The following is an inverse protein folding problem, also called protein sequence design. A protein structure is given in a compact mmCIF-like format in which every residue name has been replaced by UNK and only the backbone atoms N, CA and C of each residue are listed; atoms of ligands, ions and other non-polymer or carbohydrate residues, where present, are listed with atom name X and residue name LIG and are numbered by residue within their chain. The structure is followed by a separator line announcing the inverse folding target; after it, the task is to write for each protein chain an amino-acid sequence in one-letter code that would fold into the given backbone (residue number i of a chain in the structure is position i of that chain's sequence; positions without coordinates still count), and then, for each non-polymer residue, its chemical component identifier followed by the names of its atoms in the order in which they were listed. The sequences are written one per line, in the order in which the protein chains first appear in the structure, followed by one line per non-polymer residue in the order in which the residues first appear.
data_IF_557562455560
#
_entry.id   IF_557562455560
#
_cell.length_a   1.000
_cell.length_b   1.000
_cell.length_c   1.000
_cell.angle_alpha   90.00
_cell.angle_beta   90.00
_cell.angle_gamma   90.00
#
_symmetry.space_group_name_H-M   'P 1'
#
loop_
_entity.id
_entity.type
_entity.pdbx_description
1 polymer ?
#
# COMPACT_ATOMS: atom_id res chain seq x y z
N UNK A 1 -20.51 -18.08 18.03
CA UNK A 1 -20.10 -17.44 16.73
C UNK A 1 -18.45 -17.59 16.07
N UNK A 2 -18.41 -18.14 15.11
CA UNK A 2 -16.65 -18.67 15.05
C UNK A 2 -15.98 -17.17 14.62
N UNK A 3 -14.65 -17.10 14.98
CA UNK A 3 -14.22 -16.03 14.88
C UNK A 3 -12.79 -16.63 14.54
N UNK A 4 -12.23 -17.69 14.37
CA UNK A 4 -11.10 -18.15 13.40
C UNK A 4 -10.63 -19.47 13.07
N UNK A 5 -10.43 -20.20 12.02
CA UNK A 5 -10.09 -21.16 11.12
C UNK A 5 -9.19 -21.87 11.25
N UNK A 6 -8.27 -22.76 11.94
CA UNK A 6 -7.47 -23.28 11.86
C UNK A 6 -6.58 -23.72 10.65
N UNK A 7 -6.12 -23.87 10.03
CA UNK A 7 -5.26 -24.80 9.14
C UNK A 7 -5.55 -25.54 9.08
N UNK A 8 -6.19 -26.63 7.87
CA UNK A 8 -5.99 -27.63 7.38
C UNK A 8 -7.09 -28.26 8.28
N UNK A 9 -8.17 -27.03 8.89
CA UNK A 9 -9.63 -27.92 9.94
C UNK A 9 -9.77 -28.53 9.06
N UNK A 10 -10.44 -28.70 8.23
CA UNK A 10 -11.28 -29.48 7.32
C UNK A 10 -10.47 -30.73 6.38
N UNK A 11 -9.47 -30.84 6.57
CA UNK A 11 -8.59 -31.81 5.42
C UNK A 11 -9.03 -32.96 5.75
N UNK A 12 -9.32 -33.49 6.81
CA UNK A 12 -9.72 -35.09 6.50
C UNK A 12 -11.46 -35.33 6.19
N UNK A 13 -12.01 -34.03 5.66
CA UNK A 13 -13.40 -34.25 5.36
C UNK A 13 -13.57 -34.38 3.80
N UNK A 14 -13.21 -35.42 3.07
CA UNK A 14 -13.38 -35.89 1.69
C UNK A 14 -14.63 -35.30 1.29
N UNK A 15 -15.64 -35.69 1.78
CA UNK A 15 -17.29 -35.52 0.92
C UNK A 15 -17.64 -34.09 1.49
N UNK A 16 -16.72 -33.24 1.71
CA UNK A 16 -17.61 -31.90 2.28
C UNK A 16 -17.75 -31.44 1.06
N UNK A 17 -18.78 -30.77 0.65
CA UNK A 17 -19.17 -30.00 -0.41
C UNK A 17 -19.58 -28.40 -0.18
N UNK A 18 -20.47 -28.38 0.66
CA UNK A 18 -20.96 -27.01 0.57
C UNK A 18 -20.38 -26.16 2.51
N UNK A 19 -19.36 -25.43 2.93
CA UNK A 19 -19.64 -25.10 4.23
C UNK A 19 -20.35 -23.42 4.37
N UNK A 20 -21.48 -23.25 5.32
CA UNK A 20 -22.19 -21.91 5.45
C UNK A 20 -21.03 -21.37 6.41
N UNK A 21 -20.26 -20.10 6.56
CA UNK A 21 -20.41 -19.60 7.51
C UNK A 21 -20.79 -18.20 7.99
N UNK A 22 -21.64 -18.16 7.11
CA UNK A 22 -22.75 -16.70 7.31
C UNK A 22 -22.77 -16.68 8.47
N UNK A 23 -22.78 -14.96 8.62
CA UNK A 23 -23.38 -13.85 10.17
C UNK A 23 -22.16 -14.84 10.95
N UNK A 24 -20.88 -15.02 11.02
CA UNK A 24 -20.19 -15.18 12.13
C UNK A 24 -19.44 -13.86 12.35
N UNK A 25 -17.95 -14.33 12.97
CA UNK A 25 -17.08 -12.81 13.49
C UNK A 25 -16.04 -13.50 12.91
N UNK A 26 -15.84 -13.51 11.58
CA UNK A 26 -14.25 -13.80 10.80
C UNK A 26 -14.04 -12.55 10.53
N UNK A 27 -12.55 -12.58 10.87
CA UNK A 27 -11.95 -11.24 10.43
C UNK A 27 -11.10 -11.33 9.37
N UNK A 28 -10.59 -12.55 9.42
CA UNK A 28 -9.29 -13.22 8.02
C UNK A 28 -9.72 -14.29 7.76
N UNK A 29 -9.33 -14.77 6.76
CA UNK A 29 -9.38 -16.22 5.81
C UNK A 29 -8.57 -16.60 4.89
N UNK A 30 -7.80 -17.76 5.17
CA UNK A 30 -6.76 -17.77 4.05
C UNK A 30 -7.21 -19.44 3.57
N UNK A 31 -6.41 -19.35 2.36
CA UNK A 31 -7.71 -21.14 1.61
C UNK A 31 -7.29 -21.88 2.27
N UNK A 32 -6.08 -22.22 2.97
CA UNK A 32 -5.86 -23.67 3.42
C UNK A 32 -6.63 -23.75 4.93
N UNK A 33 -7.11 -22.82 5.00
CA UNK A 33 -8.55 -22.93 6.15
C UNK A 33 -9.41 -23.66 5.88
N UNK A 34 -9.57 -23.81 4.66
CA UNK A 34 -10.98 -24.07 3.88
C UNK A 34 -10.50 -25.43 3.10
N UNK A 35 -9.46 -25.60 2.85
CA UNK A 35 -8.90 -27.00 2.16
C UNK A 35 -9.80 -28.12 3.06
N UNK A 36 -10.38 -29.10 1.80
CA UNK A 36 -10.53 -30.40 2.44
C UNK A 36 -10.02 -31.13 0.90
N UNK A 37 -9.73 -32.11 1.88
CA UNK A 37 -8.74 -33.27 0.57
C UNK A 37 -9.56 -33.92 -0.02
N UNK A 38 -9.33 -33.77 -1.43
CA UNK A 38 -10.16 -34.49 -2.43
C UNK A 38 -10.36 -33.90 -3.50
N UNK A 39 -10.97 -34.25 -4.55
CA UNK A 39 -10.53 -33.83 -6.09
C UNK A 39 -12.32 -32.78 -6.35
N UNK A 40 -13.00 -32.33 -5.73
CA UNK A 40 -14.07 -31.45 -5.92
C UNK A 40 -13.80 -30.12 -4.88
N UNK A 41 -14.62 -29.14 -5.86
CA UNK A 41 -14.39 -27.73 -4.77
C UNK A 41 -15.18 -27.83 -3.72
N UNK A 42 -15.33 -26.65 -2.83
CA UNK A 42 -15.94 -26.42 -1.70
C UNK A 42 -16.80 -25.12 -1.72
N UNK A 43 -18.12 -25.27 -1.65
CA UNK A 43 -18.75 -23.97 -2.17
C UNK A 43 -19.09 -23.17 -0.89
N UNK A 44 -18.23 -21.70 -0.82
CA UNK A 44 -18.01 -21.52 1.01
C UNK A 44 -19.30 -20.42 1.06
N UNK A 45 -20.07 -19.84 2.07
CA UNK A 45 -20.87 -18.86 2.31
C UNK A 45 -20.36 -17.74 3.35
N UNK A 46 -19.99 -16.62 3.35
CA UNK A 46 -19.08 -15.81 4.15
C UNK A 46 -19.39 -14.88 4.37
N UNK A 47 -21.37 -14.60 4.23
CA UNK A 47 -21.88 -12.77 4.02
C UNK A 47 -22.03 -12.73 5.46
N UNK A 48 -22.16 -11.40 6.03
CA UNK A 48 -22.39 -11.40 7.61
C UNK A 48 -21.68 -11.18 8.68
N UNK A 49 -19.99 -11.52 7.71
CA UNK A 49 -19.02 -11.02 8.55
C UNK A 49 -17.76 -10.21 8.57
N UNK A 50 -17.29 -9.55 9.87
CA UNK A 50 -16.48 -8.08 9.46
C UNK A 50 -15.13 -8.65 8.96
N UNK A 51 -14.50 -9.45 7.92
CA UNK A 51 -13.43 -9.50 6.97
C UNK A 51 -12.96 -8.33 6.66
N UNK A 52 -11.45 -8.60 6.72
CA UNK A 52 -10.80 -7.03 6.40
C UNK A 52 -10.30 -8.00 4.91
N UNK A 53 -9.96 -6.78 4.06
CA UNK A 53 -9.36 -6.82 2.83
C UNK A 53 -8.03 -7.13 3.30
N UNK A 54 -7.30 -8.36 3.66
CA UNK A 54 -5.85 -8.74 3.68
C UNK A 54 -5.61 -9.80 2.80
N UNK A 55 -4.53 -9.57 2.05
CA UNK A 55 -3.33 -9.80 1.30
C UNK A 55 -3.72 -11.57 1.56
N UNK A 56 -3.89 -12.48 2.49
CA UNK A 56 -4.39 -13.34 2.83
C UNK A 56 -5.67 -13.79 2.12
N UNK A 57 -6.10 -12.69 1.50
CA UNK A 57 -7.40 -13.51 0.97
C UNK A 57 -6.98 -13.46 -1.07
N UNK A 58 -6.06 -13.15 -1.49
CA UNK A 58 -5.40 -12.89 -2.78
C UNK A 58 -5.56 -14.09 -3.29
N UNK A 59 -5.89 -14.89 -3.00
CA UNK A 59 -6.59 -16.33 -3.64
C UNK A 59 -8.11 -16.53 -4.09
N UNK A 60 -8.53 -15.52 -3.78
CA UNK A 60 -10.09 -15.12 -4.27
C UNK A 60 -9.68 -14.43 -5.90
N UNK A 61 -8.05 -13.92 -6.19
CA UNK A 61 -7.96 -13.46 -7.40
C UNK A 61 -7.42 -14.40 -8.65
N UNK A 62 -7.21 -15.59 -7.97
CA UNK A 62 -6.60 -17.21 -8.60
C UNK A 62 -7.50 -16.53 -10.21
N UNK A 63 -6.99 -16.27 -11.66
CA UNK A 63 -7.19 -16.56 -12.91
C UNK A 63 -8.28 -17.66 -12.82
N UNK A 64 -9.80 -17.21 -13.99
CA UNK A 64 -10.70 -18.47 -13.77
C UNK A 64 -9.86 -19.87 -14.43
N UNK A 65 -8.69 -19.75 -14.92
CA UNK A 65 -7.96 -21.00 -15.92
C UNK A 65 -7.62 -21.97 -14.37
N UNK A 66 -7.40 -21.14 -13.48
CA UNK A 66 -7.16 -22.01 -12.41
C UNK A 66 -8.37 -23.03 -11.84
N UNK A 67 -8.30 -23.77 -11.79
CA UNK A 67 -9.14 -24.98 -11.16
C UNK A 67 -9.15 -24.18 -9.42
N UNK A 68 -10.32 -24.01 -9.09
CA UNK A 68 -10.18 -23.38 -7.78
C UNK A 68 -10.87 -24.99 -6.66
N UNK A 69 -10.17 -24.75 -5.79
CA UNK A 69 -10.59 -25.78 -4.70
C UNK A 69 -11.51 -25.02 -3.93
N UNK A 70 -11.40 -24.08 -3.82
CA UNK A 70 -12.92 -23.18 -2.78
C UNK A 70 -13.41 -22.43 -3.87
N UNK A 71 -14.58 -22.42 -3.85
CA UNK A 71 -15.52 -21.01 -4.38
C UNK A 71 -16.57 -20.54 -3.36
N UNK A 72 -16.60 -19.20 -3.23
CA UNK A 72 -17.33 -18.18 -2.39
C UNK A 72 -18.66 -18.05 -3.80
N UNK A 73 -19.79 -18.49 -2.95
CA UNK A 73 -21.00 -18.52 -3.81
C UNK A 73 -21.41 -16.86 -4.00
N UNK A 74 -21.15 -16.12 -2.67
CA UNK A 74 -22.19 -15.19 -2.25
C UNK A 74 -20.56 -13.64 -2.67
N UNK A 75 -20.02 -13.74 -3.61
CA UNK A 75 -19.21 -12.62 -3.60
C UNK A 75 -19.46 -11.20 -3.33
N UNK A 76 -20.40 -10.70 -4.33
CA UNK A 76 -21.13 -9.46 -4.14
C UNK A 76 -21.62 -9.20 -2.73
N UNK A 77 -21.87 -9.82 -1.94
CA UNK A 77 -22.47 -9.82 -0.80
C UNK A 77 -21.93 -9.90 0.21
N UNK A 78 -20.55 -10.29 -0.06
CA UNK A 78 -19.45 -10.61 0.99
C UNK A 78 -18.83 -9.19 1.14
N UNK A 79 -18.60 -8.90 2.16
CA UNK A 79 -17.84 -7.45 2.34
C UNK A 79 -16.73 -7.32 2.95
N UNK A 80 -15.79 -6.95 2.57
CA UNK A 80 -14.58 -6.35 3.30
C UNK A 80 -14.47 -5.50 3.41
N UNK A 81 -13.96 -4.64 4.51
CA UNK A 81 -13.03 -3.14 4.86
C UNK A 81 -11.94 -3.29 4.81
N UNK A 82 -11.18 -2.27 3.73
CA UNK A 82 -10.16 -1.72 3.54
C UNK A 82 -9.23 -1.73 4.52
N UNK A 83 -7.64 -1.97 4.66
CA UNK A 83 -7.00 -2.27 6.51
C UNK A 83 -6.48 -0.72 6.11
N UNK A 84 -5.82 0.04 4.80
CA UNK A 84 -5.79 1.47 5.17
C UNK A 84 -6.62 2.84 5.32
N UNK A 85 -7.94 2.78 4.21
CA UNK A 85 -8.62 3.50 3.93
C UNK A 85 -10.36 3.08 4.67
N UNK A 86 -10.49 2.34 5.31
CA UNK A 86 -11.46 1.95 6.08
C UNK A 86 -12.67 1.95 5.24
N UNK A 87 -12.82 1.64 4.09
CA UNK A 87 -13.73 2.11 2.88
C UNK A 87 -14.25 0.36 2.87
N UNK A 88 -15.69 0.10 2.77
CA UNK A 88 -16.15 -1.38 2.77
C UNK A 88 -15.96 -1.57 1.61
N UNK A 89 -15.79 -2.95 0.79
CA UNK A 89 -16.02 -3.28 -0.62
C UNK A 89 -16.37 -4.24 -0.47
N UNK A 90 -17.14 -4.87 -1.32
CA UNK A 90 -17.53 -6.21 -1.96
C UNK A 90 -16.60 -7.10 -2.67
N UNK A 91 -16.59 -8.36 -2.49
CA UNK A 91 -15.55 -8.96 -2.27
C UNK A 91 -15.38 -9.21 -4.03
N UNK A 92 -16.57 -9.29 -5.25
CA UNK A 92 -16.17 -9.26 -6.59
C UNK A 92 -15.78 -7.98 -6.80
N UNK A 93 -15.92 -6.39 -6.00
CA UNK A 93 -15.46 -5.59 -6.67
C UNK A 93 -13.57 -5.33 -6.30
N UNK A 94 -13.26 -5.90 -5.37
CA UNK A 94 -12.06 -5.70 -4.57
C UNK A 94 -10.50 -6.05 -5.79
N UNK A 95 -10.10 -5.46 -6.15
CA UNK A 95 -8.53 -6.13 -6.65
C UNK A 95 -7.76 -6.65 -5.85
N UNK A 96 -6.31 -7.09 -6.42
CA UNK A 96 -5.33 -7.52 -5.87
C UNK A 96 -4.39 -6.35 -4.58
N UNK A 97 -4.61 -4.67 -5.62
CA UNK A 97 -4.32 -3.42 -4.80
C UNK A 97 -5.10 -3.52 -3.39
N UNK A 98 -6.35 -3.60 -3.33
CA UNK A 98 -7.03 -3.39 -2.06
C UNK A 98 -7.00 -4.48 -0.68
N UNK A 99 -6.19 -5.75 -1.26
CA UNK A 99 -6.12 -6.48 -0.06
C UNK A 99 -4.59 -6.72 0.40
N UNK A 100 -4.72 -5.66 1.25
CA UNK A 100 -3.29 -5.62 1.99
C UNK A 100 -2.77 -5.99 3.88
N UNK A 101 -1.90 -6.28 4.08
CA UNK A 101 -0.96 -7.03 5.28
C UNK A 101 -0.57 -5.71 5.56
N UNK A 102 -0.73 -5.82 6.96
CA UNK A 102 0.63 -4.69 7.76
C UNK A 102 0.95 -5.33 7.98
N UNK A 103 2.73 -4.56 7.77
CA UNK A 103 3.88 -5.20 8.61
C UNK A 103 5.09 -4.31 8.78
N UNK A 104 5.65 -5.15 10.00
CA UNK A 104 6.58 -3.95 10.94
C UNK A 104 8.29 -4.04 10.18
N UNK A 105 8.27 -5.74 9.44
CA UNK A 105 9.40 -5.92 8.76
C UNK A 105 9.34 -6.88 7.91
N UNK A 106 9.45 -6.63 6.73
CA UNK A 106 9.33 -8.01 5.77
C UNK A 106 10.71 -7.75 4.83
N UNK A 107 10.51 -9.17 4.00
CA UNK A 107 11.46 -9.42 2.59
C UNK A 107 10.79 -9.73 1.74
N UNK A 108 11.52 -8.97 0.30
CA UNK A 108 10.81 -9.71 -0.79
C UNK A 108 11.13 -11.17 -1.03
N UNK A 109 10.13 -12.44 -1.62
CA UNK A 109 10.56 -13.30 -1.73
C UNK A 109 11.70 -13.94 -2.61
N UNK A 110 11.97 -13.45 -3.41
CA UNK A 110 13.29 -13.37 -4.30
C UNK A 110 14.69 -12.79 -3.95
N UNK A 111 14.57 -12.56 -2.47
CA UNK A 111 15.64 -11.98 -1.55
C UNK A 111 16.12 -12.98 -0.53
N UNK A 112 17.27 -13.20 -0.37
CA UNK A 112 17.97 -13.45 0.94
C UNK A 112 17.73 -11.92 1.98
N UNK A 113 17.35 -12.39 2.83
CA UNK A 113 16.45 -11.48 4.22
C UNK A 113 18.04 -11.49 5.20
N UNK A 114 18.80 -10.59 5.28
CA UNK A 114 20.46 -10.28 5.56
C UNK A 114 19.78 -9.98 6.87
N UNK A 115 20.79 -10.67 7.86
CA UNK A 115 21.09 -9.81 9.27
C UNK A 115 21.88 -8.83 9.40
N UNK A 116 22.49 -8.61 8.37
CA UNK A 116 23.29 -7.61 8.87
C UNK A 116 23.84 -5.98 7.60
N UNK A 117 23.33 -5.24 8.04
CA UNK A 117 24.01 -3.99 7.26
C UNK A 117 23.43 -3.63 5.87
N UNK A 118 23.18 -4.37 4.82
CA UNK A 118 23.39 -3.63 3.79
C UNK A 118 22.65 -4.64 2.50
N UNK A 119 21.55 -4.85 3.05
CA UNK A 119 20.45 -5.26 2.40
C UNK A 119 19.16 -4.79 1.75
N UNK A 120 19.22 -4.08 1.05
CA UNK A 120 18.02 -3.77 0.03
C UNK A 120 16.63 -3.75 -0.16
N UNK A 121 16.61 -5.21 0.00
CA UNK A 121 15.48 -5.66 0.01
C UNK A 121 14.76 -6.26 1.25
N UNK A 122 15.08 -5.90 2.44
CA UNK A 122 14.59 -5.47 3.68
C UNK A 122 14.22 -4.50 3.95
N UNK A 123 12.42 -4.38 3.51
CA UNK A 123 12.03 -3.40 3.88
C UNK A 123 11.25 -3.39 5.37
N UNK A 124 12.21 -2.37 6.43
CA UNK A 124 11.20 -1.51 7.65
C UNK A 124 10.45 -1.06 7.69
N UNK A 125 9.16 -1.09 8.21
CA UNK A 125 8.52 0.33 8.58
C UNK A 125 8.88 1.05 9.29
N UNK A 126 8.85 2.50 9.20
CA UNK A 126 9.52 3.91 9.68
C UNK A 126 8.90 3.64 11.26
N UNK A 127 9.45 4.27 12.26
CA UNK A 127 8.81 4.54 13.64
C UNK A 127 7.57 5.22 13.56
N UNK A 128 6.72 4.72 14.18
CA UNK A 128 5.23 5.41 14.59
C UNK A 128 4.37 5.44 13.50
N UNK A 129 4.76 5.01 12.08
CA UNK A 129 4.10 4.86 10.61
C UNK A 129 3.49 3.21 10.89
N UNK A 130 2.26 3.30 9.92
CA UNK A 130 2.18 1.87 9.27
C UNK A 130 2.10 1.76 7.78
N UNK A 131 2.65 0.42 7.78
CA UNK A 131 2.84 -0.01 6.47
C UNK A 131 2.30 -1.26 6.27
N UNK A 132 1.57 -1.67 4.85
CA UNK A 132 1.11 -2.41 4.23
C UNK A 132 1.51 -2.95 3.31
N UNK A 133 1.07 -4.21 2.52
CA UNK A 133 1.63 -4.65 1.18
C UNK A 133 0.60 -5.54 0.90
N UNK A 134 0.41 -5.76 -0.53
CA UNK A 134 0.22 -7.17 -1.33
C UNK A 134 0.45 -8.57 -0.84
N UNK A 135 0.09 -9.53 -1.32
CA UNK A 135 0.87 -10.54 -1.53
C UNK A 135 1.61 -10.66 -2.17
N UNK A 136 1.53 -9.98 -3.40
CA UNK A 136 2.44 -10.32 -4.65
C UNK A 136 3.93 -9.13 -4.43
N UNK A 137 3.76 -7.74 -3.79
CA UNK A 137 4.59 -6.86 -3.38
C UNK A 137 4.43 -5.97 -4.71
N UNK A 138 3.45 -5.98 -5.05
CA UNK A 138 3.15 -4.96 -6.58
C UNK A 138 2.92 -3.60 -5.81
N UNK A 139 1.90 -3.69 -4.71
CA UNK A 139 1.45 -2.61 -3.71
C UNK A 139 1.97 -2.67 -2.23
N UNK A 140 2.90 -1.69 -2.20
CA UNK A 140 3.60 -1.42 -0.96
C UNK A 140 3.24 0.04 0.00
N UNK A 141 2.04 0.50 0.78
CA UNK A 141 1.83 1.21 1.52
C UNK A 141 2.24 2.00 2.78
N UNK A 142 2.77 2.79 2.78
CA UNK A 142 3.34 4.01 4.08
C UNK A 142 3.06 4.51 4.45
N UNK A 143 2.25 4.48 5.65
CA UNK A 143 1.47 6.00 6.22
C UNK A 143 2.29 6.34 7.58
N UNK A 144 2.66 7.40 7.28
CA UNK A 144 3.35 8.48 8.50
C UNK A 144 2.37 9.54 8.82
N UNK A 145 1.67 9.62 9.70
CA UNK A 145 0.31 10.21 10.04
C UNK A 145 0.09 10.48 11.66
N UNK A 146 -0.42 10.99 11.79
CA UNK A 146 -0.65 11.32 13.75
C UNK A 146 0.72 10.99 14.58
N UNK A 147 1.72 11.26 14.15
CA UNK A 147 2.88 10.61 14.78
C UNK A 147 3.57 11.91 16.13
N UNK A 148 3.51 10.58 16.97
CA UNK A 148 4.65 11.86 18.70
C UNK A 148 5.36 12.62 17.99
N UNK A 149 5.63 14.32 18.96
CA UNK A 149 6.49 14.92 18.62
C UNK A 149 7.86 14.06 18.47
N UNK A 150 8.25 13.60 19.20
CA UNK A 150 9.16 12.21 18.72
C UNK A 150 9.67 12.03 17.66
N UNK A 151 8.56 10.84 17.19
CA UNK A 151 8.52 10.19 15.67
C UNK A 151 8.66 11.28 14.66
N UNK A 152 7.84 12.17 14.56
CA UNK A 152 8.05 13.18 13.68
C UNK A 152 9.23 14.32 13.37
N UNK A 153 9.42 14.34 14.66
CA UNK A 153 11.26 15.09 14.36
C UNK A 153 12.30 14.14 13.90
N UNK A 154 12.01 12.91 14.25
CA UNK A 154 13.04 12.18 14.06
C UNK A 154 13.15 11.23 12.65
N UNK A 155 11.76 11.48 12.02
CA UNK A 155 11.23 10.58 10.47
C UNK A 155 12.30 11.55 9.53
N UNK A 156 12.96 10.52 8.51
CA UNK A 156 13.74 10.84 7.32
C UNK A 156 12.90 10.27 6.23
N UNK A 157 12.83 10.71 5.42
CA UNK A 157 12.42 10.21 3.74
C UNK A 157 13.73 9.15 3.53
N UNK A 158 14.46 9.16 4.17
CA UNK A 158 15.35 7.74 3.39
C UNK A 158 15.23 6.48 4.28
N UNK A 159 14.02 6.42 5.66
CA UNK A 159 13.32 5.26 6.29
C UNK A 159 12.60 4.57 5.51
N UNK A 160 12.24 5.70 3.77
CA UNK A 160 10.91 5.15 3.44
C UNK A 160 11.52 3.61 2.73
N UNK A 161 10.62 2.52 2.95
CA UNK A 161 11.25 1.27 2.11
C UNK A 161 11.37 1.46 0.86
N UNK A 162 12.33 1.15 0.23
CA UNK A 162 12.91 1.40 -1.23
C UNK A 162 11.60 0.10 -2.17
N UNK A 163 10.99 -0.38 -1.73
CA UNK A 163 9.52 -1.23 -2.43
C UNK A 163 8.61 -0.29 -2.33
N UNK A 164 8.57 0.71 -1.46
CA UNK A 164 7.38 1.55 -1.31
C UNK A 164 6.59 2.47 -2.83
N UNK A 165 5.37 2.12 -2.99
CA UNK A 165 4.91 2.41 -4.06
C UNK A 165 3.46 3.59 -4.00
N UNK A 166 3.13 3.59 -2.88
CA UNK A 166 2.43 5.12 -2.33
C UNK A 166 2.47 5.15 -0.37
N UNK A 167 3.03 6.34 -0.54
CA UNK A 167 3.49 7.30 0.54
C UNK A 167 2.77 8.25 1.05
N UNK A 168 2.43 8.18 2.21
CA UNK A 168 2.09 9.55 2.85
C UNK A 168 2.61 9.94 3.87
N UNK A 169 3.10 11.20 3.96
CA UNK A 169 4.07 11.80 5.23
C UNK A 169 3.09 12.82 4.94
N UNK A 170 2.27 12.94 6.06
CA UNK A 170 1.36 13.87 6.01
C UNK A 170 1.74 14.42 7.92
N UNK A 171 2.05 15.88 8.26
CA UNK A 171 2.28 16.76 10.00
C UNK A 171 3.75 16.08 10.13
N UNK A 172 4.52 15.98 9.17
CA UNK A 172 5.90 15.87 9.60
C UNK A 172 6.47 16.89 9.60
N UNK A 173 7.59 16.77 10.16
CA UNK A 173 8.69 17.89 10.24
C UNK A 173 9.93 17.56 9.19
N UNK A 174 9.39 18.07 8.06
CA UNK A 174 10.28 18.12 6.69
C UNK A 174 10.58 19.72 6.18
N UNK A 175 11.33 20.04 6.48
CA UNK A 175 11.56 21.62 6.10
C UNK A 175 12.46 21.76 4.76
N UNK A 176 13.07 20.70 4.49
CA UNK A 176 13.66 20.99 3.18
C UNK A 176 13.55 19.35 2.27
N UNK A 177 13.33 19.31 1.54
CA UNK A 177 13.30 18.02 0.57
C UNK A 177 14.85 18.57 -0.16
N UNK A 178 15.74 17.36 -0.31
CA UNK A 178 17.16 17.14 -0.88
C UNK A 178 17.09 16.11 -1.88
N UNK A 179 18.31 16.29 -2.91
CA UNK A 179 18.13 15.18 -3.98
C UNK A 179 18.15 13.81 -3.47
N UNK A 180 18.92 13.12 -2.53
CA UNK A 180 18.62 12.10 -2.14
C UNK A 180 17.70 11.93 -0.79
N UNK A 181 16.88 12.79 -0.83
CA UNK A 181 15.75 12.27 0.09
C UNK A 181 14.72 11.08 -0.09
N UNK A 182 14.76 10.87 -1.73
CA UNK A 182 13.52 9.56 -1.94
C UNK A 182 14.89 8.72 -2.92
N UNK A 183 15.93 8.74 -2.59
CA UNK A 183 17.03 7.89 -3.27
C UNK A 183 16.89 6.50 -3.32
N UNK A 184 16.48 5.81 -4.67
CA UNK A 184 16.31 4.34 -4.50
C UNK A 184 15.03 3.88 -4.21
N UNK A 185 13.88 4.90 -4.66
CA UNK A 185 12.23 4.32 -4.30
C UNK A 185 11.68 4.56 -6.19
N UNK A 186 12.33 3.52 -6.96
CA UNK A 186 11.55 3.92 -8.20
C UNK A 186 10.67 2.86 -8.30
N UNK A 187 9.81 2.48 -7.76
CA UNK A 187 8.59 1.94 -7.93
C UNK A 187 7.31 2.83 -6.67
N UNK A 188 8.21 4.11 -6.47
CA UNK A 188 6.82 4.95 -5.91
C UNK A 188 5.90 5.79 -7.19
N UNK A 189 5.08 5.69 -7.09
CA UNK A 189 3.87 6.03 -8.03
C UNK A 189 3.39 7.16 -7.19
N UNK A 190 3.13 7.69 -5.60
CA UNK A 190 1.77 8.25 -5.25
C UNK A 190 2.94 8.69 -3.81
N UNK A 191 3.01 10.38 -3.67
CA UNK A 191 3.85 10.75 -2.85
C UNK A 191 3.06 11.94 -2.07
N UNK A 192 2.38 12.11 -1.10
CA UNK A 192 2.08 12.79 -0.24
C UNK A 192 2.89 13.30 1.24
N UNK A 193 3.00 14.48 0.73
CA UNK A 193 4.21 15.45 1.52
C UNK A 193 3.19 16.66 2.17
N UNK A 194 1.54 16.42 2.72
CA UNK A 194 1.28 17.37 2.71
C UNK A 194 1.60 18.30 4.28
N UNK A 195 1.14 19.23 4.91
CA UNK A 195 1.11 19.70 6.03
C UNK A 195 2.43 19.92 6.73
N UNK A 196 3.49 19.39 5.75
CA UNK A 196 4.85 18.85 6.62
C UNK A 196 6.00 20.24 7.13
N UNK A 197 5.70 21.19 6.75
CA UNK A 197 6.27 22.41 7.23
C UNK A 197 7.42 22.78 5.84
N UNK A 198 7.23 22.06 4.24
CA UNK A 198 8.21 21.98 3.65
C UNK A 198 8.36 23.72 3.01
N UNK A 199 9.47 23.84 2.98
CA UNK A 199 9.40 25.32 2.52
C UNK A 199 10.43 25.61 1.37
N UNK A 200 11.68 24.59 0.83
CA UNK A 200 12.32 24.37 -0.01
C UNK A 200 12.53 22.56 -0.56
N UNK A 201 12.61 22.69 -2.07
CA UNK A 201 13.16 21.51 -2.47
C UNK A 201 14.34 21.47 -3.48
N UNK A 202 14.98 20.63 -3.70
CA UNK A 202 16.38 20.97 -4.16
C UNK A 202 16.20 20.87 -5.45
N UNK A 203 16.91 20.85 -6.70
CA UNK A 203 16.88 20.41 -7.99
C UNK A 203 17.42 19.00 -7.67
N UNK A 204 16.42 18.26 -8.91
CA UNK A 204 16.35 16.84 -8.92
C UNK A 204 15.91 15.88 -7.46
N UNK A 205 15.51 16.86 -6.44
CA UNK A 205 14.78 16.00 -5.57
C UNK A 205 14.04 14.38 -5.91
N UNK A 206 12.88 14.44 -6.93
CA UNK A 206 12.33 13.86 -7.48
C UNK A 206 12.82 12.57 -8.39
N UNK A 207 14.20 13.02 -8.57
CA UNK A 207 15.26 12.31 -9.95
C UNK A 207 15.54 10.85 -9.80
N UNK A 208 14.63 10.33 -8.79
CA UNK A 208 14.40 8.61 -8.54
C UNK A 208 13.16 8.02 -8.62
N UNK A 209 12.55 8.70 -9.01
CA UNK A 209 10.94 8.55 -9.09
C UNK A 209 10.60 8.54 -10.49
N UNK A 210 10.76 7.57 -11.29
CA UNK A 210 10.63 7.35 -12.73
C UNK A 210 8.99 7.53 -12.82
N UNK A 211 8.23 6.76 -11.89
CA UNK A 211 6.43 6.00 -11.98
C UNK A 211 6.17 6.85 -11.11
N UNK A 212 6.38 8.12 -10.88
CA UNK A 212 5.42 9.29 -9.75
C UNK A 212 4.99 9.80 -10.51
N UNK A 213 3.25 9.61 -10.79
CA UNK A 213 2.22 10.04 -11.36
C UNK A 213 1.81 11.00 -10.52
N UNK A 214 1.36 10.85 -8.72
CA UNK A 214 0.67 11.77 -8.35
C UNK A 214 1.69 12.30 -7.18
N UNK A 215 1.64 14.04 -6.89
CA UNK A 215 2.82 14.71 -6.28
C UNK A 215 1.72 15.49 -5.21
N UNK A 216 1.46 15.02 -4.08
CA UNK A 216 0.85 16.08 -2.95
C UNK A 216 1.90 17.31 -2.02
N UNK A 217 1.74 18.36 -2.75
CA UNK A 217 2.63 18.94 -1.51
C UNK A 217 2.10 20.06 -0.69
N UNK A 218 0.84 19.98 -0.94
CA UNK A 218 -0.43 20.91 0.09
C UNK A 218 -0.34 21.44 1.27
N UNK A 219 -0.72 22.48 1.55
CA UNK A 219 -0.42 22.80 2.88
C UNK A 219 1.10 22.87 3.51
N UNK A 220 1.88 23.15 2.70
CA UNK A 220 3.30 23.72 3.07
C UNK A 220 3.79 25.14 3.57
N UNK A 221 4.74 25.97 2.98
CA UNK A 221 5.34 26.93 2.97
C UNK A 221 6.27 26.90 1.78
N UNK A 222 5.72 26.53 0.66
CA UNK A 222 6.48 26.77 -1.02
C UNK A 222 6.23 28.09 -1.33
N UNK A 223 7.09 28.66 -1.99
CA UNK A 223 7.29 29.95 -2.05
C UNK A 223 7.57 30.06 -3.91
N UNK A 224 8.41 29.39 -4.52
CA UNK A 224 8.44 28.82 -6.03
C UNK A 224 8.77 27.52 -6.20
N UNK A 225 8.58 26.95 -7.15
CA UNK A 225 8.95 25.77 -8.37
C UNK A 225 9.59 25.98 -9.33
N UNK A 226 10.84 25.51 -9.93
CA UNK A 226 11.27 26.34 -11.34
C UNK A 226 11.44 25.31 -12.13
N UNK A 227 10.93 23.68 -11.72
CA UNK A 227 11.43 22.69 -12.54
C UNK A 227 12.58 21.60 -12.37
N UNK A 228 13.42 21.86 -11.91
CA UNK A 228 14.61 21.36 -11.93
C UNK A 228 14.78 20.06 -10.70
N UNK A 229 13.42 20.47 -9.81
CA UNK A 229 13.25 19.68 -9.02
C UNK A 229 12.28 18.03 -9.54
N UNK A 230 12.13 18.41 -10.84
CA UNK A 230 11.56 17.25 -11.82
C UNK A 230 12.15 16.59 -12.41
N UNK A 231 13.77 16.50 -12.72
CA UNK A 231 14.39 15.90 -13.86
C UNK A 231 14.25 14.05 -13.53
N UNK A 232 13.42 13.83 -14.29
CA UNK A 232 13.15 12.07 -14.62
C UNK A 232 12.18 11.90 -14.50
N UNK A 233 11.65 13.08 -13.70
CA UNK A 233 9.93 12.47 -13.57
C UNK A 233 8.92 12.78 -14.18
N UNK A 234 8.85 12.56 -15.09
CA UNK A 234 8.03 13.34 -16.49
C UNK A 234 6.79 12.76 -16.22
N UNK A 235 6.37 11.59 -15.59
CA UNK A 235 5.15 10.84 -15.16
C UNK A 235 4.38 11.18 -14.67
N UNK A 236 4.39 12.60 -13.94
CA UNK A 236 3.66 13.13 -12.98
C UNK A 236 2.53 13.68 -13.69
N UNK A 237 1.29 13.36 -13.55
CA UNK A 237 -0.04 14.04 -14.31
C UNK A 237 -0.77 14.69 -12.85
N UNK A 238 -0.68 14.86 -11.87
CA UNK A 238 -1.13 14.96 -10.72
C UNK A 238 -0.14 15.90 -10.01
N UNK A 239 -0.10 17.46 -9.49
CA UNK A 239 0.44 18.19 -8.66
C UNK A 239 -0.36 19.09 -7.64
N UNK A 240 -0.79 18.43 -6.88
CA UNK A 240 -1.04 19.20 -5.59
C UNK A 240 -0.38 20.46 -5.26
N UNK A 241 -0.78 21.96 -4.77
CA UNK A 241 0.03 23.06 -4.38
C UNK A 241 -0.89 24.00 -3.56
N UNK A 242 -2.40 23.62 -3.64
CA UNK A 242 -2.80 24.40 -2.60
C UNK A 242 -2.15 24.70 -1.13
N UNK A 243 -2.59 25.51 -0.33
CA UNK A 243 -2.41 25.95 0.98
C UNK A 243 -1.13 26.20 1.08
N UNK A 244 -0.06 26.65 0.20
CA UNK A 244 1.12 26.78 0.13
C UNK A 244 1.25 28.63 0.00
N UNK A 245 2.70 28.97 -0.03
CA UNK A 245 2.96 30.07 -0.23
C UNK A 245 3.53 30.68 -1.63
N UNK A 246 2.97 29.76 -2.75
CA UNK A 246 3.08 30.36 -3.95
C UNK A 246 3.44 31.63 -4.26
N UNK A 247 4.50 32.11 -4.86
CA UNK A 247 4.31 33.32 -5.83
C UNK A 247 4.72 33.01 -7.35
N UNK A 248 5.78 32.45 -7.64
CA UNK A 248 5.99 31.92 -9.07
C UNK A 248 5.97 30.80 -9.03
N UNK A 249 5.31 30.13 -10.12
CA UNK A 249 5.62 29.07 -11.28
C UNK A 249 6.46 29.43 -12.30
N UNK A 250 8.06 28.41 -12.43
CA UNK A 250 8.37 28.93 -13.88
C UNK A 250 8.26 27.85 -14.87
N UNK A 251 8.10 28.26 -16.03
CA UNK A 251 8.13 27.99 -17.36
C UNK A 251 8.69 26.62 -17.47
N UNK A 252 9.80 26.12 -16.48
CA UNK A 252 10.45 25.12 -17.14
C UNK A 252 9.86 23.85 -16.30
N UNK A 253 8.85 24.37 -15.07
CA UNK A 253 7.77 22.78 -14.61
C UNK A 253 7.31 22.47 -15.65
N UNK A 254 6.50 23.30 -16.22
CA UNK A 254 5.65 22.37 -17.37
C UNK A 254 6.05 21.85 -18.93
N UNK A 255 7.69 22.20 -18.77
CA UNK A 255 8.62 21.96 -19.76
C UNK A 255 9.14 20.11 -19.21
N UNK A 256 9.20 20.28 -17.77
CA UNK A 256 9.39 18.84 -17.06
C UNK A 256 8.16 17.69 -16.60
N UNK A 257 7.14 18.59 -16.94
CA UNK A 257 5.77 17.55 -16.84
C UNK A 257 4.85 17.96 -17.59
N UNK A 258 4.94 17.39 -19.05
CA UNK A 258 3.90 17.29 -19.64
C UNK A 258 2.84 16.84 -19.70
N UNK A 259 2.30 15.84 -18.75
CA UNK A 259 1.50 15.28 -18.47
C UNK A 259 0.14 16.02 -17.67
N UNK A 260 1.04 17.08 -16.84
CA UNK A 260 0.46 17.65 -15.99
C UNK A 260 -1.07 18.51 -17.02
N UNK A 261 -2.18 17.73 -16.39
CA UNK A 261 -3.74 18.68 -16.95
C UNK A 261 -4.34 19.97 -16.32
#
# INVERSE_FOLDING_TARGET
RVQHIASATFAAKTALRSLDLSDNRLSQLSEESLLADGVHSIDVVLRGNPLRCSCELHWIRKPDIIKRKVNIVSLAETLCTHPVTGKVLALDKVDSKDLLCEYSQVCEPDCVCCQFGNCDCKAVCPSGCSCFRDALFETNVVRCENLTETNMKAFTPSAVPISATHVYLSGLSIPILRSHSFLGRPRLEHLHINASGLRGIQPKAFNTLPKLKLLDLSDNALVRLSGEEFHKTSAVSHLFLNGNRMRTIERGLTEKLPLLA
#
